data_IF_166824526266
#
_entry.id   IF_166824526266
#
_cell.length_a   1.000
_cell.length_b   1.000
_cell.length_c   1.000
_cell.angle_alpha   90.00
_cell.angle_beta   90.00
_cell.angle_gamma   90.00
#
_symmetry.space_group_name_H-M   'P 1'
#
loop_
_entity.id
_entity.type
_entity.pdbx_description
1 polymer ?
#
# COMPACT_ATOMS: atom_id res chain seq x y z
N UNK A 1 -36.36 -24.38 -17.77
CA UNK A 1 -35.40 -24.90 -16.57
C UNK A 1 -34.37 -25.21 -17.12
N UNK A 2 -33.90 -25.87 -17.91
CA UNK A 2 -33.09 -26.01 -18.66
C UNK A 2 -31.74 -25.50 -19.68
N UNK A 3 -32.70 -24.45 -20.10
CA UNK A 3 -32.11 -23.26 -21.09
C UNK A 3 -31.25 -22.59 -19.91
N UNK A 4 -31.80 -21.99 -18.72
CA UNK A 4 -31.19 -21.52 -17.90
C UNK A 4 -29.73 -22.13 -17.55
N UNK A 5 -30.17 -23.14 -16.82
CA UNK A 5 -28.32 -24.09 -16.51
C UNK A 5 -27.47 -24.42 -17.51
N UNK A 6 -28.05 -23.97 -18.40
CA UNK A 6 -26.73 -24.29 -20.23
C UNK A 6 -26.26 -22.63 -19.77
N UNK A 7 -26.98 -21.34 -19.53
CA UNK A 7 -26.31 -20.25 -19.45
C UNK A 7 -25.47 -19.66 -18.61
N UNK A 8 -25.34 -20.85 -17.10
CA UNK A 8 -24.91 -19.67 -16.21
C UNK A 8 -23.20 -20.64 -15.80
N UNK A 9 -22.05 -19.93 -15.83
CA UNK A 9 -20.86 -19.83 -16.23
C UNK A 9 -20.40 -21.02 -14.36
N UNK A 10 -20.98 -20.07 -13.76
CA UNK A 10 -20.59 -20.40 -12.40
C UNK A 10 -21.75 -19.69 -11.68
N UNK A 11 -22.14 -20.46 -10.40
CA UNK A 11 -22.96 -21.24 -9.28
C UNK A 11 -22.19 -20.85 -8.11
N UNK A 12 -22.12 -20.27 -7.46
CA UNK A 12 -21.80 -19.48 -5.50
C UNK A 12 -22.88 -19.64 -4.76
N UNK A 13 -22.80 -20.10 -3.61
CA UNK A 13 -23.65 -19.61 -2.08
C UNK A 13 -22.71 -19.14 -1.19
N UNK A 14 -23.23 -18.10 -0.68
CA UNK A 14 -22.67 -17.64 0.23
C UNK A 14 -23.43 -17.43 1.17
N UNK A 15 -22.93 -17.86 2.61
CA UNK A 15 -23.80 -17.91 3.84
C UNK A 15 -22.80 -16.58 4.36
N UNK A 16 -23.24 -15.91 5.52
CA UNK A 16 -22.49 -15.04 6.51
C UNK A 16 -23.60 -14.78 7.88
N UNK A 17 -22.53 -15.52 8.70
CA UNK A 17 -23.78 -15.68 10.07
C UNK A 17 -24.39 -17.03 10.52
N UNK A 18 -25.15 -17.03 11.43
CA UNK A 18 -25.83 -18.39 11.59
C UNK A 18 -24.79 -19.83 10.92
N UNK A 19 -25.56 -20.98 11.04
CA UNK A 19 -25.10 -22.22 10.94
C UNK A 19 -24.69 -22.04 9.53
N UNK A 20 -23.91 -22.96 8.36
CA UNK A 20 -23.63 -23.46 6.78
C UNK A 20 -24.46 -24.09 6.57
N UNK A 21 -24.46 -23.17 5.41
CA UNK A 21 -25.78 -23.27 4.98
C UNK A 21 -25.78 -24.45 3.58
N UNK A 22 -26.06 -25.49 3.83
CA UNK A 22 -26.16 -26.96 3.50
C UNK A 22 -27.00 -26.96 2.35
N UNK A 23 -26.95 -27.54 1.06
CA UNK A 23 -27.60 -27.98 -0.11
C UNK A 23 -28.56 -29.08 1.04
N UNK A 24 -30.27 -28.71 1.02
CA UNK A 24 -31.05 -29.11 1.39
C UNK A 24 -31.73 -29.04 2.65
N UNK A 25 -31.06 -28.39 3.58
CA UNK A 25 -31.43 -27.28 4.85
C UNK A 25 -32.46 -26.85 4.60
N UNK A 26 -33.64 -26.31 5.37
CA UNK A 26 -34.49 -25.40 5.69
C UNK A 26 -33.76 -24.05 5.83
N UNK A 27 -34.78 -23.11 5.36
CA UNK A 27 -34.64 -21.41 5.43
C UNK A 27 -34.61 -21.63 6.98
N UNK A 28 -35.88 -21.89 7.93
CA UNK A 28 -35.93 -22.00 9.17
C UNK A 28 -35.16 -22.00 9.93
N UNK A 29 -34.78 -22.93 9.82
CA UNK A 29 -33.20 -24.00 10.40
C UNK A 29 -32.16 -22.75 10.19
N UNK A 30 -32.01 -22.37 9.23
CA UNK A 30 -30.39 -21.43 8.96
C UNK A 30 -30.90 -20.15 9.78
N UNK A 31 -32.23 -19.53 9.65
CA UNK A 31 -32.56 -18.37 10.16
C UNK A 31 -33.28 -18.16 11.56
N UNK A 32 -33.40 -19.65 12.50
CA UNK A 32 -33.06 -19.57 13.60
C UNK A 32 -31.95 -19.46 14.60
N UNK A 33 -30.64 -20.02 13.49
CA UNK A 33 -29.34 -20.18 14.22
C UNK A 33 -28.60 -19.13 13.82
N UNK A 34 -29.34 -17.84 13.36
CA UNK A 34 -28.83 -16.21 13.40
C UNK A 34 -28.49 -15.94 15.01
N UNK A 35 -29.33 -16.09 15.67
CA UNK A 35 -29.26 -15.64 17.22
C UNK A 35 -28.49 -16.35 17.74
N UNK A 36 -27.94 -17.42 17.55
CA UNK A 36 -26.71 -17.86 18.28
C UNK A 36 -25.42 -17.45 17.62
N UNK A 37 -25.57 -17.20 16.47
CA UNK A 37 -24.14 -17.06 15.60
C UNK A 37 -24.79 -15.89 15.29
N UNK A 38 -24.12 -14.58 15.45
CA UNK A 38 -24.81 -13.26 14.52
C UNK A 38 -23.44 -12.96 13.99
N UNK A 39 -23.72 -12.22 13.06
CA UNK A 39 -22.50 -11.46 12.13
C UNK A 39 -22.86 -9.94 11.97
N UNK A 40 -21.79 -9.02 11.79
CA UNK A 40 -21.68 -7.73 11.25
C UNK A 40 -21.66 -8.04 9.95
N UNK A 41 -23.21 -7.58 9.43
CA UNK A 41 -23.66 -7.37 7.62
C UNK A 41 -23.53 -6.19 7.48
N UNK A 42 -23.29 -5.07 7.98
CA UNK A 42 -22.74 -3.91 7.96
C UNK A 42 -22.02 -2.76 8.71
N UNK A 43 -21.77 -2.40 8.74
CA UNK A 43 -20.90 -1.20 9.57
C UNK A 43 -21.26 0.62 9.15
N UNK A 44 -21.65 1.55 9.83
CA UNK A 44 -21.50 2.94 9.64
C UNK A 44 -20.45 3.14 10.13
N UNK A 45 -19.61 3.88 9.23
CA UNK A 45 -18.17 4.68 10.36
C UNK A 45 -18.18 5.89 9.76
N UNK A 46 -18.27 7.11 10.50
CA UNK A 46 -17.82 8.10 10.57
C UNK A 46 -16.17 8.66 9.97
N UNK A 47 -15.66 9.43 9.27
CA UNK A 47 -14.89 9.65 8.86
C UNK A 47 -13.62 9.27 10.30
N UNK A 48 -12.26 9.08 10.43
CA UNK A 48 -11.84 9.05 11.60
C UNK A 48 -11.64 9.75 12.61
N UNK A 49 -11.40 11.19 11.67
CA UNK A 49 -11.23 12.51 12.61
C UNK A 49 -12.13 12.80 12.96
N UNK A 50 -13.39 12.51 13.00
CA UNK A 50 -14.92 12.42 13.70
C UNK A 50 -14.36 12.36 15.65
N UNK A 51 -13.45 11.63 15.86
CA UNK A 51 -12.73 11.35 17.43
C UNK A 51 -12.03 12.32 17.58
N UNK A 52 -11.45 12.92 16.93
CA UNK A 52 -10.48 14.26 17.06
C UNK A 52 -11.25 15.61 17.23
N UNK A 53 -11.95 15.54 18.58
CA UNK A 53 -12.31 17.14 19.08
C UNK A 53 -11.45 17.54 20.47
N UNK A 54 -12.01 18.35 20.87
CA UNK A 54 -11.53 19.57 22.06
C UNK A 54 -12.76 18.99 23.00
N UNK A 55 -12.92 18.10 23.15
CA UNK A 55 -14.16 17.58 23.98
C UNK A 55 -13.75 16.13 24.36
N UNK A 56 -13.10 15.36 23.28
CA UNK A 56 -12.10 14.14 23.70
C UNK A 56 -10.70 14.80 24.10
N UNK A 57 -10.09 15.65 23.44
CA UNK A 57 -8.78 15.79 24.06
C UNK A 57 -8.67 17.65 24.38
N UNK A 58 -8.58 17.45 25.42
CA UNK A 58 -9.09 18.92 26.63
C UNK A 58 -7.24 19.11 26.39
N UNK A 59 -6.84 18.80 26.33
CA UNK A 59 -5.03 18.83 26.43
C UNK A 59 -4.27 19.60 24.99
N UNK A 60 -4.85 19.70 24.22
CA UNK A 60 -4.92 20.58 22.94
C UNK A 60 -5.30 21.54 22.37
N UNK A 61 -4.97 22.65 21.94
CA UNK A 61 -5.86 23.62 21.30
C UNK A 61 -6.76 23.19 20.19
N UNK A 62 -7.82 23.72 19.93
CA UNK A 62 -8.60 23.29 19.07
C UNK A 62 -8.02 23.83 17.58
N UNK A 63 -6.71 24.68 17.46
CA UNK A 63 -5.92 24.99 16.38
C UNK A 63 -5.02 23.95 16.21
N UNK A 64 -4.32 23.30 17.14
CA UNK A 64 -3.46 22.37 17.04
C UNK A 64 -4.28 21.18 17.11
N UNK A 65 -6.06 20.74 17.23
CA UNK A 65 -6.64 19.78 16.92
C UNK A 65 -7.27 19.49 15.41
N UNK A 66 -7.17 21.05 14.77
CA UNK A 66 -7.37 21.08 13.46
C UNK A 66 -6.45 20.85 12.39
N UNK A 67 -5.07 21.38 13.03
CA UNK A 67 -4.27 20.61 12.18
C UNK A 67 -3.73 19.56 12.02
N UNK A 68 -3.95 18.31 13.41
CA UNK A 68 -4.05 17.14 13.37
C UNK A 68 -5.17 16.64 12.64
N UNK A 69 -6.00 17.12 12.62
CA UNK A 69 -7.17 16.38 11.36
C UNK A 69 -7.48 16.99 9.80
N UNK A 70 -6.49 17.79 10.29
CA UNK A 70 -5.81 17.89 7.97
C UNK A 70 -5.08 16.92 8.09
N UNK A 71 -3.67 16.83 8.91
CA UNK A 71 -3.23 15.75 8.43
C UNK A 71 -2.97 14.57 8.46
N UNK A 72 -4.18 13.74 9.10
CA UNK A 72 -5.30 12.49 9.17
C UNK A 72 -5.61 12.55 7.65
N UNK A 73 -6.26 13.60 7.35
CA UNK A 73 -7.39 13.62 6.35
C UNK A 73 -6.49 13.67 4.70
N UNK A 74 -5.36 14.51 4.67
CA UNK A 74 -4.13 14.31 3.93
C UNK A 74 -3.57 12.85 3.72
N UNK A 75 -3.07 11.95 4.92
CA UNK A 75 -2.59 10.86 5.02
C UNK A 75 -4.10 9.48 4.05
N UNK A 76 -4.96 9.83 4.61
CA UNK A 76 -6.30 9.16 3.99
C UNK A 76 -6.64 9.46 2.85
N UNK A 77 -6.21 10.43 2.20
CA UNK A 77 -6.38 10.68 0.42
C UNK A 77 -5.54 10.06 -0.16
N UNK A 78 -4.41 10.24 0.16
CA UNK A 78 -3.20 9.67 -0.06
C UNK A 78 -3.19 8.11 -0.22
N UNK A 79 -3.55 7.34 0.72
CA UNK A 79 -3.61 6.11 0.75
C UNK A 79 -5.12 5.62 -0.05
N UNK A 80 -6.55 6.56 -0.53
CA UNK A 80 -6.95 6.42 -1.27
C UNK A 80 -6.49 6.19 -2.69
N UNK A 81 -5.96 7.57 -3.07
CA UNK A 81 -5.18 7.92 -4.46
C UNK A 81 -4.61 7.28 -4.64
N UNK A 82 -3.23 6.44 -3.64
CA UNK A 82 -2.67 5.41 -3.57
C UNK A 82 -2.98 3.96 -4.29
N UNK A 83 -4.55 3.66 -4.52
CA UNK A 83 -4.96 2.80 -4.55
C UNK A 83 -6.35 2.74 -5.39
N UNK A 84 -6.29 3.94 -6.36
CA UNK A 84 -7.20 4.35 -7.45
C UNK A 84 -6.36 4.03 -8.60
N UNK A 85 -6.97 2.95 -9.95
CA UNK A 85 -5.97 2.92 -10.29
C UNK A 85 -6.99 3.60 -11.79
N UNK A 86 -6.88 4.19 -12.43
CA UNK A 86 -7.97 5.25 -13.55
C UNK A 86 -7.43 4.60 -14.98
N UNK A 87 -8.86 4.27 -15.38
CA UNK A 87 -8.55 3.81 -16.87
C UNK A 87 -10.09 3.70 -17.27
N UNK A 88 -10.15 3.21 -18.85
CA UNK A 88 -11.38 2.85 -19.76
C UNK A 88 -11.92 1.66 -18.85
N UNK A 89 -13.24 1.52 -18.56
CA UNK A 89 -13.73 0.31 -17.99
C UNK A 89 -14.85 -0.49 -18.65
N UNK A 90 -15.06 0.31 -19.97
CA UNK A 90 -15.83 -0.02 -20.89
C UNK A 90 -14.66 -1.13 -21.62
N UNK A 91 -15.48 -2.51 -21.26
CA UNK A 91 -14.60 -4.20 -21.80
C UNK A 91 -14.75 -4.35 -23.59
N UNK A 92 -15.87 -3.19 -24.52
CA UNK A 92 -15.88 -3.13 -25.62
C UNK A 92 -14.74 -2.26 -26.33
N UNK A 93 -14.36 -1.91 -25.57
CA UNK A 93 -13.25 -0.86 -26.08
C UNK A 93 -11.82 -1.08 -26.56
N UNK A 94 -11.20 -0.98 -27.20
CA UNK A 94 -9.98 -0.99 -27.55
C UNK A 94 -8.99 -0.69 -26.34
N UNK A 95 -9.24 0.22 -25.52
CA UNK A 95 -8.17 0.76 -24.88
C UNK A 95 -8.73 0.31 -23.27
N UNK A 96 -9.16 -0.86 -23.34
CA UNK A 96 -9.95 -0.92 -22.22
C UNK A 96 -8.94 -1.76 -20.98
N UNK A 97 -9.07 -1.21 -19.54
CA UNK A 97 -7.94 -1.21 -18.53
C UNK A 97 -8.85 -2.30 -17.36
N UNK A 98 -8.28 -3.41 -17.66
CA UNK A 98 -8.90 -4.85 -16.77
C UNK A 98 -9.04 -4.26 -15.04
N UNK A 99 -7.61 -3.69 -15.06
CA UNK A 99 -7.04 -3.09 -13.96
C UNK A 99 -7.59 -1.87 -13.49
N UNK A 100 -8.45 -1.28 -13.80
CA UNK A 100 -9.20 -0.22 -13.60
C UNK A 100 -10.14 -0.01 -12.44
N UNK A 101 -10.35 1.10 -11.28
CA UNK A 101 -11.36 0.73 -10.70
C UNK A 101 -12.07 2.29 -10.93
N UNK A 102 -11.60 3.41 -11.07
CA UNK A 102 -12.25 4.31 -11.71
C UNK A 102 -12.10 4.70 -13.48
N UNK A 103 -13.05 5.00 -13.74
CA UNK A 103 -13.25 5.29 -15.58
C UNK A 103 -13.06 6.60 -15.29
N UNK A 104 -11.66 6.69 -16.00
CA UNK A 104 -11.25 8.19 -16.62
C UNK A 104 -11.76 8.82 -18.09
N UNK A 105 -12.68 8.05 -18.67
CA UNK A 105 -13.27 8.03 -20.34
C UNK A 105 -11.77 8.27 -20.88
N UNK A 106 -10.69 7.51 -20.68
CA UNK A 106 -9.70 7.21 -21.71
C UNK A 106 -9.55 6.17 -22.52
N UNK A 107 -11.65 5.43 -22.94
CA UNK A 107 -11.61 4.44 -24.00
C UNK A 107 -11.48 4.81 -25.25
N UNK A 108 -11.16 5.86 -25.76
CA UNK A 108 -10.69 6.11 -27.53
C UNK A 108 -9.30 5.68 -26.98
N UNK A 109 -8.92 5.00 -28.32
CA UNK A 109 -7.46 4.48 -29.05
C UNK A 109 -6.51 5.96 -28.84
N UNK A 110 -5.27 5.69 -28.51
CA UNK A 110 -4.60 6.61 -28.72
C UNK A 110 -4.06 7.11 -29.91
N UNK A 111 -4.51 8.59 -29.75
CA UNK A 111 -3.84 9.15 -31.37
C UNK A 111 -2.44 9.08 -31.85
N UNK A 112 -1.28 9.49 -30.84
CA UNK A 112 0.07 9.08 -31.43
C UNK A 112 0.71 8.19 -29.80
N UNK A 113 2.11 7.70 -30.15
CA UNK A 113 2.68 7.28 -29.60
C UNK A 113 3.93 8.20 -29.25
N UNK A 114 3.82 8.73 -27.93
CA UNK A 114 5.23 9.16 -26.91
C UNK A 114 6.62 8.45 -26.94
N UNK A 115 7.48 9.14 -27.42
CA UNK A 115 8.97 8.08 -26.92
C UNK A 115 9.53 8.89 -25.69
N UNK A 116 9.44 8.40 -24.64
CA UNK A 116 10.77 8.29 -23.63
C UNK A 116 12.16 8.91 -23.87
N UNK A 117 12.27 10.23 -22.81
CA UNK A 117 13.34 11.08 -23.04
C UNK A 117 14.50 10.42 -22.02
N UNK A 118 14.05 9.84 -20.54
CA UNK A 118 14.91 9.86 -19.84
C UNK A 118 14.13 10.66 -18.53
N UNK A 119 14.88 11.13 -17.40
CA UNK A 119 14.95 11.81 -16.04
C UNK A 119 15.85 11.96 -15.91
N UNK A 120 15.68 13.15 -15.51
CA UNK A 120 17.16 14.33 -15.27
C UNK A 120 16.41 15.07 -13.82
N UNK A 121 17.60 14.23 -12.56
CA UNK A 121 17.46 14.83 -11.16
C UNK A 121 18.02 15.67 -10.85
N UNK A 122 18.39 17.34 -10.55
CA UNK A 122 19.60 18.11 -10.29
C UNK A 122 19.48 17.62 -8.67
N UNK A 123 20.40 18.16 -7.79
CA UNK A 123 20.80 18.25 -6.62
C UNK A 123 21.35 19.66 -6.46
N UNK A 124 21.16 20.03 -5.08
CA UNK A 124 21.29 21.02 -4.76
C UNK A 124 22.54 20.70 -3.21
N UNK A 125 23.24 20.85 -3.01
CA UNK A 125 24.15 20.68 -2.16
C UNK A 125 23.78 21.59 -0.58
N UNK A 126 23.27 21.45 0.23
CA UNK A 126 23.19 21.94 1.49
C UNK A 126 24.47 22.53 1.77
N UNK A 127 24.55 23.49 1.98
CA UNK A 127 26.38 24.07 2.12
C UNK A 127 26.84 23.69 3.02
N UNK A 128 25.84 22.59 4.06
CA UNK A 128 25.93 22.31 5.67
C UNK A 128 26.56 20.91 5.32
N UNK A 129 25.83 20.41 4.65
CA UNK A 129 26.43 18.78 4.27
C UNK A 129 27.97 19.16 3.28
N UNK A 130 28.69 18.95 3.54
CA UNK A 130 30.35 18.72 2.50
C UNK A 130 30.04 17.53 2.09
N UNK A 131 29.48 16.92 1.06
CA UNK A 131 29.75 15.85 0.00
C UNK A 131 29.32 16.07 -1.70
N UNK A 132 30.62 16.14 -1.80
CA UNK A 132 30.25 16.11 -3.60
C UNK A 132 29.46 15.27 -4.07
N UNK A 133 28.29 15.08 -5.13
CA UNK A 133 27.79 14.42 -5.84
C UNK A 133 28.20 14.77 -7.15
N UNK A 134 29.14 14.23 -7.56
CA UNK A 134 29.34 13.89 -8.94
C UNK A 134 28.76 12.90 -9.75
N UNK A 135 27.21 13.28 -10.18
CA UNK A 135 26.22 12.63 -10.79
C UNK A 135 26.23 12.83 -12.37
N UNK A 136 27.29 12.76 -13.16
CA UNK A 136 26.93 13.47 -15.06
C UNK A 136 26.06 11.91 -15.32
N UNK A 137 24.52 12.66 -15.45
CA UNK A 137 23.18 12.14 -16.21
C UNK A 137 23.72 12.38 -17.80
N UNK A 138 24.03 10.90 -17.89
CA UNK A 138 23.73 10.67 -19.83
C UNK A 138 22.52 11.00 -20.52
N UNK A 139 22.81 12.29 -21.08
CA UNK A 139 21.39 12.27 -21.94
C UNK A 139 20.95 11.71 -23.11
N UNK A 140 20.58 10.13 -23.32
CA UNK A 140 20.63 10.14 -23.98
C UNK A 140 19.31 10.04 -25.14
N UNK A 141 19.77 10.23 -26.32
CA UNK A 141 18.10 10.73 -27.23
C UNK A 141 16.81 9.68 -27.08
N UNK A 142 16.92 8.61 -26.70
CA UNK A 142 16.03 7.78 -26.35
C UNK A 142 15.87 6.66 -25.77
N UNK A 143 15.13 6.54 -25.02
CA UNK A 143 14.90 4.94 -23.90
C UNK A 143 13.67 4.40 -24.12
N UNK A 144 14.09 2.94 -24.10
CA UNK A 144 12.55 2.33 -23.52
C UNK A 144 12.31 2.20 -22.49
N UNK A 145 10.72 2.63 -21.76
CA UNK A 145 10.12 2.39 -20.21
C UNK A 145 10.40 0.83 -20.16
N UNK A 146 10.95 0.46 -19.14
CA UNK A 146 10.92 -1.24 -18.99
C UNK A 146 9.74 -1.16 -17.19
N UNK A 147 9.13 0.14 -16.95
CA UNK A 147 8.76 -0.01 -15.99
C UNK A 147 8.78 1.15 -14.36
N UNK A 148 8.06 0.86 -13.32
CA UNK A 148 8.73 2.01 -12.15
C UNK A 148 8.46 0.70 -10.91
N UNK A 149 9.11 1.40 -9.95
CA UNK A 149 8.67 0.55 -8.84
C UNK A 149 9.53 1.44 -7.27
N UNK A 150 9.01 1.43 -6.34
CA UNK A 150 9.19 1.61 -5.15
C UNK A 150 9.37 0.52 -4.37
N UNK A 151 9.25 0.95 -2.84
CA UNK A 151 9.57 0.63 -1.55
C UNK A 151 8.46 -0.34 -1.39
N UNK A 152 7.53 0.53 -1.93
CA UNK A 152 5.63 -0.20 -1.55
C UNK A 152 5.20 -0.81 -2.57
N UNK A 153 5.40 -0.18 -4.38
CA UNK A 153 5.09 -0.22 -5.32
C UNK A 153 5.57 -1.11 -6.36
N UNK A 154 5.29 -1.85 -6.26
CA UNK A 154 5.90 -3.43 -7.82
C UNK A 154 5.99 -2.36 -9.19
N UNK A 155 6.72 -3.12 -9.97
CA UNK A 155 6.61 -2.88 -11.48
C UNK A 155 5.29 -3.37 -12.03
N UNK A 156 4.57 -2.48 -12.72
CA UNK A 156 3.50 -3.27 -13.10
C UNK A 156 3.55 -4.25 -14.76
N UNK A 157 4.76 -4.07 -15.08
CA UNK A 157 5.80 -4.47 -16.39
C UNK A 157 6.00 -6.35 -15.59
N UNK A 158 6.63 -6.00 -14.56
CA UNK A 158 6.89 -7.39 -14.12
C UNK A 158 6.28 -8.01 -12.63
N UNK A 159 5.37 -7.30 -12.24
CA UNK A 159 4.82 -7.55 -10.88
C UNK A 159 5.40 -7.99 -9.22
N UNK A 160 6.75 -7.16 -10.01
CA UNK A 160 8.22 -7.50 -8.42
C UNK A 160 8.74 -6.08 -8.73
N UNK A 161 9.62 -5.73 -7.51
CA UNK A 161 10.08 -5.12 -7.30
C UNK A 161 11.74 -4.61 -8.11
N UNK A 162 11.37 -4.96 -9.40
CA UNK A 162 12.88 -5.36 -10.04
C UNK A 162 12.37 -5.18 -11.61
N UNK A 163 13.56 -4.89 -12.48
CA UNK A 163 13.28 -4.34 -13.29
C UNK A 163 13.13 -5.78 -14.21
N UNK A 164 12.64 -5.55 -15.95
CA UNK A 164 11.73 -6.64 -16.30
C UNK A 164 13.30 -8.00 -17.03
N UNK A 165 14.28 -7.11 -17.38
CA UNK A 165 15.80 -7.98 -17.39
C UNK A 165 16.76 -7.29 -17.08
N UNK A 166 18.40 -7.89 -17.60
CA UNK A 166 19.30 -7.12 -17.59
C UNK A 166 19.70 -6.21 -18.78
N UNK A 167 18.67 -5.94 -19.41
CA UNK A 167 19.21 -4.94 -20.43
C UNK A 167 17.96 -3.75 -20.05
N UNK A 168 17.68 -4.23 -19.06
CA UNK A 168 17.48 -2.51 -18.13
C UNK A 168 17.96 -2.23 -17.23
N UNK A 169 18.29 -0.95 -16.93
CA UNK A 169 19.12 -0.55 -16.12
C UNK A 169 18.32 0.20 -14.70
N UNK A 170 18.29 0.22 -13.69
CA UNK A 170 17.90 0.30 -12.58
C UNK A 170 18.25 2.18 -12.36
N UNK A 171 17.55 3.27 -12.94
CA UNK A 171 17.49 4.42 -12.39
C UNK A 171 16.91 5.33 -11.48
N UNK A 172 17.76 5.89 -10.36
CA UNK A 172 16.82 6.09 -9.31
C UNK A 172 16.19 7.76 -9.58
N UNK A 173 15.14 7.97 -9.70
CA UNK A 173 14.43 8.93 -9.60
C UNK A 173 14.30 9.90 -8.39
N UNK A 174 13.88 9.30 -7.48
CA UNK A 174 14.11 10.01 -5.95
C UNK A 174 14.81 8.41 -5.03
N UNK A 175 14.16 9.08 -3.94
CA UNK A 175 15.03 8.13 -2.78
C UNK A 175 14.83 6.91 -2.64
N UNK A 176 12.83 6.73 -2.93
CA UNK A 176 12.51 5.74 -3.52
C UNK A 176 12.13 5.62 -4.55
N UNK A 177 11.72 5.45 -5.61
CA UNK A 177 11.25 5.57 -6.95
C UNK A 177 12.39 5.48 -7.76
N UNK A 178 12.25 4.02 -8.35
CA UNK A 178 13.69 3.82 -9.69
C UNK A 178 12.70 3.11 -10.62
N UNK A 179 13.36 3.71 -11.76
CA UNK A 179 12.47 3.43 -13.04
C UNK A 179 13.67 2.47 -13.92
N UNK A 180 13.11 1.34 -14.72
CA UNK A 180 13.58 0.55 -15.99
C UNK A 180 13.87 1.32 -16.70
N UNK A 181 15.15 1.47 -17.12
CA UNK A 181 15.58 2.52 -18.84
C UNK A 181 16.41 0.96 -19.59
N UNK A 182 16.26 1.30 -20.52
CA UNK A 182 16.87 0.60 -21.80
C UNK A 182 17.11 1.79 -22.56
N UNK A 183 18.45 1.31 -23.22
CA UNK A 183 18.57 2.07 -24.73
C UNK A 183 17.67 1.17 -25.88
N UNK A 184 18.27 -0.13 -25.77
CA UNK A 184 17.02 -0.72 -27.21
C UNK A 184 17.06 -1.72 -26.60
N UNK A 185 15.82 -2.76 -26.62
CA UNK A 185 15.13 -4.47 -26.59
C UNK A 185 14.56 -4.71 -27.56
N UNK A 186 15.01 -6.47 -27.90
CA UNK A 186 14.52 -7.18 -28.73
C UNK A 186 13.48 -7.72 -29.21
N UNK A 187 12.49 -7.54 -27.89
CA UNK A 187 11.43 -7.53 -27.45
C UNK A 187 10.35 -6.77 -26.90
N UNK A 188 9.29 -6.15 -27.51
CA UNK A 188 8.50 -5.02 -27.12
C UNK A 188 7.11 -5.17 -26.27
N UNK A 189 6.50 -6.82 -27.02
CA UNK A 189 4.80 -7.58 -26.84
C UNK A 189 5.04 -6.59 -25.14
N UNK A 190 5.64 -7.53 -23.96
CA UNK A 190 5.26 -6.72 -22.90
C UNK A 190 5.00 -5.85 -22.38
N UNK A 191 5.65 -5.08 -23.04
CA UNK A 191 6.15 -3.56 -22.88
C UNK A 191 5.41 -2.24 -22.36
N UNK A 192 4.85 -1.98 -22.05
CA UNK A 192 3.37 -0.61 -21.99
C UNK A 192 4.63 0.05 -23.21
N UNK A 193 3.42 0.94 -24.01
CA UNK A 193 3.10 2.20 -24.42
C UNK A 193 3.46 3.67 -23.80
N UNK A 194 4.66 4.04 -23.71
CA UNK A 194 4.45 5.82 -23.15
C UNK A 194 3.68 6.57 -23.47
N UNK A 195 3.10 7.14 -22.54
CA UNK A 195 1.96 8.35 -22.71
C UNK A 195 2.07 9.63 -22.17
N UNK A 196 3.47 9.50 -21.75
CA UNK A 196 3.73 11.09 -20.20
C UNK A 196 3.67 10.60 -19.13
N UNK A 197 4.13 11.85 -18.61
CA UNK A 197 4.18 11.94 -17.08
C UNK A 197 3.45 13.37 -16.52
N UNK A 198 2.59 12.93 -15.31
CA UNK A 198 2.45 14.48 -14.66
C UNK A 198 2.45 14.24 -12.95
N UNK A 199 1.36 15.06 -12.32
CA UNK A 199 2.18 15.18 -11.10
C UNK A 199 0.87 16.09 -10.54
N UNK A 200 0.46 16.64 -9.17
CA UNK A 200 -0.48 17.02 -8.66
C UNK A 200 0.19 18.94 -9.43
N UNK A 201 1.54 18.94 -9.64
CA UNK A 201 1.96 20.21 -9.88
C UNK A 201 1.76 20.90 -10.87
N UNK A 202 2.43 19.86 -12.02
CA UNK A 202 2.64 19.89 -13.44
C UNK A 202 1.92 18.94 -14.55
N UNK A 203 1.31 19.45 -15.36
CA UNK A 203 0.69 18.55 -16.54
C UNK A 203 1.25 17.76 -17.27
N UNK A 204 0.40 17.00 -17.93
CA UNK A 204 1.07 15.74 -18.87
C UNK A 204 1.56 16.49 -20.30
N UNK A 205 2.84 16.85 -21.06
CA UNK A 205 2.57 17.07 -22.06
C UNK A 205 3.52 16.39 -23.33
N UNK A 206 2.86 15.19 -23.23
CA UNK A 206 3.01 14.22 -23.82
C UNK A 206 1.66 14.56 -24.97
N UNK A 207 0.65 14.47 -24.56
CA UNK A 207 -0.35 14.63 -25.53
C UNK A 207 -0.96 16.38 -26.16
N UNK A 208 0.18 17.09 -25.63
CA UNK A 208 0.21 18.95 -26.38
C UNK A 208 -0.44 19.67 -25.58
N UNK A 209 -1.19 18.68 -24.45
CA UNK A 209 -2.14 19.62 -23.38
C UNK A 209 -1.62 19.79 -22.37
N UNK A 210 -1.64 20.64 -21.38
CA UNK A 210 -0.98 20.46 -20.11
C UNK A 210 -1.63 20.55 -18.89
N UNK A 211 -2.10 19.15 -19.31
CA UNK A 211 -3.52 18.49 -18.29
C UNK A 211 -2.84 17.22 -17.60
N UNK A 212 -3.80 18.00 -16.39
CA UNK A 212 -3.22 16.77 -14.96
C UNK A 212 -3.89 15.42 -14.97
N UNK A 213 -3.87 14.67 -16.23
CA UNK A 213 -4.06 13.73 -16.88
C UNK A 213 -3.55 13.03 -18.34
N UNK A 214 -3.65 11.51 -18.26
CA UNK A 214 -3.55 10.82 -19.48
C UNK A 214 -3.89 11.53 -21.13
N UNK A 215 -3.40 11.55 -21.58
CA UNK A 215 -4.02 11.93 -23.35
C UNK A 215 -5.00 10.40 -23.34
N UNK A 216 -5.81 10.49 -24.51
CA UNK A 216 -6.81 9.42 -24.88
C UNK A 216 -5.89 8.18 -25.25
N UNK A 217 -6.87 7.38 -25.15
CA UNK A 217 -6.25 6.14 -24.99
C UNK A 217 -4.98 5.64 -23.67
N UNK A 218 -4.35 6.44 -22.96
CA UNK A 218 -3.58 5.71 -22.31
C UNK A 218 -4.26 5.52 -20.30
N UNK A 219 -4.06 4.65 -19.41
CA UNK A 219 -4.67 4.73 -18.49
C UNK A 219 -3.41 5.45 -17.29
N UNK A 220 -3.86 6.31 -16.29
CA UNK A 220 -2.79 6.58 -15.28
C UNK A 220 -2.14 5.43 -14.41
N UNK A 221 -1.13 6.01 -13.97
CA UNK A 221 -0.27 4.61 -13.23
C UNK A 221 0.22 5.59 -11.93
N UNK A 222 0.31 5.46 -11.06
CA UNK A 222 0.81 5.97 -9.96
C UNK A 222 2.56 5.47 -9.87
N UNK A 223 3.37 6.54 -9.83
CA UNK A 223 4.99 5.69 -9.60
C UNK A 223 5.24 6.06 -8.25
N UNK A 224 4.65 7.13 -7.50
CA UNK A 224 5.37 7.20 -6.41
C UNK A 224 4.29 8.25 -5.38
N UNK A 225 5.28 8.84 -4.54
CA UNK A 225 4.58 9.79 -4.00
C UNK A 225 5.81 11.19 -3.95
N UNK A 226 5.69 12.66 -4.32
CA UNK A 226 6.48 13.68 -4.11
C UNK A 226 6.47 14.03 -2.91
N UNK A 227 5.49 14.37 -2.48
CA UNK A 227 5.19 15.23 -0.97
C UNK A 227 3.80 15.01 -0.69
N UNK A 228 3.46 14.41 0.95
CA UNK A 228 2.25 14.26 0.97
C UNK A 228 1.30 13.73 0.08
N UNK A 229 0.33 14.43 -0.44
CA UNK A 229 -0.66 14.25 -1.12
C UNK A 229 -0.63 14.52 -2.69
N UNK A 230 0.63 14.77 -2.99
CA UNK A 230 1.34 15.01 -4.48
C UNK A 230 1.92 13.93 -4.95
N UNK A 231 1.03 13.39 -6.10
CA UNK A 231 1.41 11.58 -6.56
C UNK A 231 2.29 12.23 -7.75
N UNK A 232 3.14 11.99 -8.12
CA UNK A 232 3.84 10.98 -9.48
C UNK A 232 2.80 10.36 -10.25
N UNK A 233 2.29 10.34 -11.27
CA UNK A 233 1.54 9.62 -12.52
C UNK A 233 2.23 9.70 -13.50
N UNK A 234 2.48 8.37 -14.53
CA UNK A 234 2.58 8.03 -15.45
C UNK A 234 1.56 7.42 -16.55
N UNK A 235 1.78 7.75 -17.88
CA UNK A 235 0.54 7.10 -18.77
C UNK A 235 1.13 6.37 -19.34
N UNK A 236 0.06 4.97 -19.15
CA UNK A 236 0.90 3.78 -20.07
C UNK A 236 0.03 2.62 -20.54
N UNK A 237 0.05 2.42 -21.80
CA UNK A 237 -0.96 1.55 -22.28
C UNK A 237 0.13 0.10 -22.82
N UNK A 238 -0.94 -0.47 -22.23
CA UNK A 238 -0.52 -2.08 -22.17
C UNK A 238 -1.18 -3.18 -23.63
N UNK A 239 -0.45 -3.14 -24.61
CA UNK A 239 -1.17 -3.94 -26.06
C UNK A 239 -1.86 -5.05 -25.91
N UNK A 240 -0.70 -5.69 -24.79
CA UNK A 240 -1.38 -7.22 -24.52
C UNK A 240 -0.85 -7.09 -22.57
N UNK A 241 -2.18 -7.45 -22.20
CA UNK A 241 -2.06 -7.76 -20.98
C UNK A 241 -2.24 -9.09 -20.74
N UNK A 242 -0.37 -9.64 -20.40
CA UNK A 242 -0.06 -10.95 -20.50
C UNK A 242 -0.89 -11.24 -18.96
N UNK A 243 -1.21 -11.83 -18.88
CA UNK A 243 -1.79 -13.31 -17.91
C UNK A 243 -1.23 -12.50 -16.30
N UNK A 244 -1.87 -11.36 -16.35
CA UNK A 244 -2.18 -10.76 -14.75
C UNK A 244 -3.23 -11.39 -13.88
N UNK A 245 -3.19 -12.67 -14.18
CA UNK A 245 -4.51 -13.29 -13.64
C UNK A 245 -5.27 -12.78 -11.99
N UNK A 246 -4.41 -11.84 -11.68
CA UNK A 246 -4.25 -11.22 -10.39
C UNK A 246 -4.29 -9.82 -10.35
N UNK A 247 -5.14 -8.72 -9.70
CA UNK A 247 -5.45 -7.51 -9.74
C UNK A 247 -4.75 -7.25 -8.60
N UNK A 248 -4.44 -5.92 -8.76
CA UNK A 248 -2.71 -5.33 -7.34
C UNK A 248 -3.63 -5.61 -6.15
N UNK A 249 -2.48 -5.65 -5.77
CA UNK A 249 -3.02 -5.73 -4.21
C UNK A 249 -2.97 -4.38 -3.71
N UNK A 250 -4.04 -4.23 -2.48
CA UNK A 250 -3.81 -2.99 -1.76
C UNK A 250 -2.71 -2.44 -1.25
N UNK A 251 -2.14 -1.31 -1.94
CA UNK A 251 -0.63 -0.31 -1.44
C UNK A 251 -1.11 0.48 0.07
N UNK A 252 -0.49 -0.28 0.94
CA UNK A 252 -0.43 -0.16 2.46
C UNK A 252 0.38 1.22 2.82
N UNK A 253 0.23 2.50 3.72
CA UNK A 253 0.85 2.57 4.15
C UNK A 253 1.78 2.64 5.22
N UNK A 254 3.23 3.10 5.30
CA UNK A 254 3.62 4.59 5.21
C UNK A 254 4.20 4.51 3.32
N UNK A 255 4.22 5.26 2.71
CA UNK A 255 4.43 5.46 1.17
C UNK A 255 5.38 6.34 0.65
N UNK A 256 6.05 6.75 1.88
CA UNK A 256 7.12 7.82 1.94
C UNK A 256 7.77 7.78 3.79
N UNK A 257 9.43 8.00 3.91
CA UNK A 257 9.95 8.11 4.80
C UNK A 257 9.99 9.88 5.17
N UNK A 258 9.29 10.04 6.20
CA UNK A 258 9.58 10.84 7.19
C UNK A 258 11.09 11.34 7.77
N UNK A 259 11.84 12.03 6.85
CA UNK A 259 13.03 12.12 7.37
C UNK A 259 12.95 13.32 8.21
N UNK A 260 13.17 13.20 9.69
CA UNK A 260 13.12 14.12 10.75
C UNK A 260 14.30 14.29 11.15
N UNK A 261 14.59 15.42 10.31
CA UNK A 261 15.86 16.52 10.06
C UNK A 261 15.36 17.23 12.34
N UNK A 262 16.46 16.54 12.86
CA UNK A 262 16.07 17.47 13.75
C UNK A 262 15.94 18.92 13.83
N UNK A 263 14.27 18.99 14.03
CA UNK A 263 13.95 20.63 13.87
C UNK A 263 14.70 21.02 15.03
N UNK A 264 15.74 21.36 15.39
CA UNK A 264 16.29 22.98 16.22
C UNK A 264 15.21 23.73 16.57
N UNK A 265 14.72 23.65 17.54
CA UNK A 265 13.47 24.28 18.56
C UNK A 265 13.25 25.19 17.40
N UNK A 266 12.18 25.75 16.47
CA UNK A 266 11.56 26.46 15.92
C UNK A 266 10.91 27.63 17.24
N UNK A 267 11.60 28.17 17.46
CA UNK A 267 11.01 29.67 18.09
C UNK A 267 9.78 30.03 17.20
N UNK A 268 8.69 29.79 17.72
CA UNK A 268 7.73 30.39 16.54
C UNK A 268 7.04 31.59 16.80
N UNK A 269 8.10 32.78 16.05
CA UNK A 269 7.76 34.08 16.14
C UNK A 269 6.35 34.40 15.99
N UNK A 270 5.49 34.33 16.63
CA UNK A 270 3.86 34.74 16.54
C UNK A 270 3.87 35.91 16.87
N UNK A 271 4.58 37.20 16.49
CA UNK A 271 3.50 38.43 16.64
C UNK A 271 2.47 38.47 16.41
N UNK A 272 1.57 38.05 17.67
CA UNK A 272 -0.05 38.20 17.80
C UNK A 272 0.05 37.96 19.51
N UNK A 273 -0.37 38.91 20.28
CA UNK A 273 -0.35 39.19 21.44
C UNK A 273 -0.94 37.59 22.45
N UNK A 274 0.04 37.47 23.70
CA UNK A 274 -0.66 37.26 24.95
C UNK A 274 -1.71 36.63 25.12
N UNK A 275 -1.08 34.97 24.89
CA UNK A 275 -1.39 34.44 26.54
C UNK A 275 -0.42 33.38 26.72
N UNK A 276 0.59 32.33 26.78
CA UNK A 276 1.39 31.14 26.84
C UNK A 276 2.29 31.12 27.82
N UNK A 277 1.59 30.29 28.65
CA UNK A 277 2.54 29.64 29.74
C UNK A 277 3.51 28.85 29.16
N UNK A 278 4.84 29.20 29.49
CA UNK A 278 6.07 28.13 28.63
C UNK A 278 5.56 27.15 29.63
N UNK A 279 5.54 26.08 28.41
CA UNK A 279 5.49 24.81 28.72
C UNK A 279 7.11 24.24 28.78
N UNK A 280 7.72 24.47 29.51
CA UNK A 280 8.99 23.02 29.98
C UNK A 280 8.20 21.62 29.55
N UNK A 281 8.53 20.69 28.76
CA UNK A 281 8.16 19.52 28.50
C UNK A 281 8.93 18.84 29.58
N UNK A 282 8.65 18.39 30.83
CA UNK A 282 9.24 17.70 31.64
C UNK A 282 8.80 16.42 30.52
N UNK A 283 9.65 15.75 29.97
CA UNK A 283 8.81 13.95 30.21
C UNK A 283 9.23 13.05 31.43
N UNK A 284 7.07 13.21 31.23
CA UNK A 284 6.98 12.39 32.80
C UNK A 284 7.16 11.42 31.73
N UNK A 285 8.21 10.50 32.46
CA UNK A 285 8.42 9.00 32.37
C UNK A 285 7.31 8.54 32.86
N UNK A 286 6.20 7.45 31.78
CA UNK A 286 5.49 6.78 32.80
C UNK A 286 6.40 5.72 34.02
N UNK A 287 5.87 5.84 34.99
CA UNK A 287 6.25 4.99 36.11
C UNK A 287 5.36 3.84 35.38
N UNK A 288 6.64 2.74 34.63
CA UNK A 288 6.71 1.54 34.55
C UNK A 288 6.89 0.89 35.63
N UNK A 289 6.28 0.13 36.11
CA UNK A 289 6.11 -0.85 36.99
C UNK A 289 6.65 -1.91 36.26
N UNK A 290 8.67 -1.88 36.70
CA UNK A 290 9.00 -3.28 36.23
C UNK A 290 9.63 -3.72 37.23
N UNK A 291 8.39 -4.96 37.66
CA UNK A 291 8.45 -5.83 38.72
C UNK A 291 9.66 -6.60 37.75
N UNK A 292 10.81 -6.41 37.51
CA UNK A 292 11.87 -7.59 36.98
C UNK A 292 11.79 -8.99 37.86
N UNK A 293 10.83 -10.37 37.83
CA UNK A 293 10.93 -11.54 38.30
C UNK A 293 12.38 -11.35 37.79
N UNK A 294 13.57 -11.28 38.45
CA UNK A 294 14.55 -11.82 38.06
C UNK A 294 14.67 -13.51 38.04
N UNK A 295 14.39 -14.19 37.07
CA UNK A 295 14.28 -15.88 37.39
C UNK A 295 16.17 -15.77 36.01
N UNK A 296 16.79 -15.90 37.02
CA UNK A 296 18.39 -16.15 37.08
C UNK A 296 18.12 -17.25 35.39
N UNK A 297 19.37 -17.21 35.03
CA UNK A 297 19.19 -18.30 33.86
C UNK A 297 19.02 -19.79 33.91
N UNK A 298 19.89 -19.59 35.50
CA UNK A 298 19.51 -21.40 36.44
C UNK A 298 18.01 -21.79 36.48
N UNK A 299 17.17 -20.90 36.83
CA UNK A 299 16.25 -21.91 37.06
C UNK A 299 15.39 -22.14 35.56
N UNK A 300 15.81 -21.33 34.09
CA UNK A 300 14.84 -21.75 32.95
C UNK A 300 15.48 -23.34 32.91
N UNK A 301 16.45 -23.52 33.37
CA UNK A 301 17.26 -25.04 33.16
C UNK A 301 16.28 -26.14 34.52
N UNK A 302 16.09 -25.73 35.73
CA UNK A 302 15.56 -26.21 36.11
C UNK A 302 14.06 -26.60 35.88
N UNK A 303 13.30 -25.86 35.93
CA UNK A 303 12.25 -26.08 34.78
C UNK A 303 11.83 -26.36 33.87
N UNK A 304 12.88 -26.59 32.95
CA UNK A 304 12.85 -27.47 31.81
C UNK A 304 13.21 -28.93 32.01
N UNK A 305 13.76 -29.29 33.11
CA UNK A 305 14.56 -30.75 33.64
C UNK A 305 13.04 -31.26 34.54
N UNK A 306 12.26 -30.30 34.98
CA UNK A 306 11.32 -31.15 35.67
C UNK A 306 10.29 -31.46 35.07
N UNK A 307 9.81 -30.51 33.66
CA UNK A 307 8.97 -31.12 32.78
C UNK A 307 9.33 -32.12 31.91
N UNK A 308 10.51 -32.06 31.61
CA UNK A 308 11.24 -33.29 30.75
C UNK A 308 10.71 -34.97 31.90
N UNK A 309 11.35 -34.37 33.01
CA UNK A 309 11.24 -35.57 34.41
C UNK A 309 10.11 -36.10 34.14
N UNK A 310 8.43 -35.26 34.43
CA UNK A 310 7.34 -35.39 34.43
C UNK A 310 6.92 -36.50 33.04
N UNK A 311 7.55 -35.89 32.08
CA UNK A 311 7.22 -36.33 30.57
C UNK A 311 7.47 -38.01 30.57
N UNK A 312 8.88 -38.15 31.03
CA UNK A 312 9.25 -39.38 31.38
C UNK A 312 8.65 -40.22 32.44
N UNK A 313 8.58 -39.89 33.31
CA UNK A 313 7.52 -40.42 34.36
C UNK A 313 5.93 -40.66 34.04
N UNK A 314 5.23 -40.02 33.17
CA UNK A 314 4.34 -40.14 32.22
C UNK A 314 4.26 -41.47 31.45
N UNK A 315 5.34 -41.24 30.53
CA UNK A 315 5.00 -42.08 29.73
C UNK A 315 5.98 -43.90 29.81
N UNK A 316 6.53 -43.77 31.48
CA UNK A 316 6.57 -44.89 31.82
C UNK A 316 5.66 -45.36 32.78
N UNK A 317 4.68 -44.54 32.96
CA UNK A 317 3.41 -44.65 33.42
C UNK A 317 2.70 -45.74 32.77
N UNK A 318 1.90 -45.19 31.74
CA UNK A 318 1.45 -45.75 30.20
C UNK A 318 2.38 -46.62 30.05
N UNK A 319 3.31 -47.00 30.38
CA UNK A 319 3.85 -48.17 29.42
C UNK A 319 3.82 -49.21 30.71
N UNK A 320 4.07 -48.85 32.03
CA UNK A 320 3.68 -49.85 33.03
C UNK A 320 1.94 -50.49 32.70
N UNK A 321 1.20 -49.48 32.36
CA UNK A 321 -0.68 -49.55 32.42
C UNK A 321 -0.63 -50.77 30.90
N UNK A 322 0.02 -50.67 30.28
CA UNK A 322 0.13 -52.24 29.16
C UNK A 322 0.33 -53.02 29.18
N UNK A 323 1.28 -53.20 30.33
CA UNK A 323 2.13 -54.71 30.89
C UNK A 323 1.12 -55.68 31.84
N UNK A 324 -0.07 -54.09 32.81
CA UNK A 324 -0.63 -55.00 33.62
C UNK A 324 -2.67 -55.50 32.69
N UNK A 325 -2.32 -55.45 31.66
CA UNK A 325 -3.51 -55.47 30.99
C UNK A 325 -3.30 -56.57 29.91
N UNK A 326 -2.08 -57.77 30.13
CA UNK A 326 -1.41 -58.32 29.49
C UNK A 326 -1.64 -59.92 30.09
N UNK A 327 -2.29 -59.55 31.47
CA UNK A 327 -1.98 -60.93 32.09
C UNK A 327 -3.26 -61.32 33.08
N UNK A 328 -3.98 -61.06 32.42
CA UNK A 328 -5.67 -61.09 32.69
C UNK A 328 -6.40 -61.78 31.47
#
# INVERSE_FOLDING_TARGET
MDAIKKTIPRKVVHSKGGKVCLSGGSMETWQASIETKPVIVRRAIENITFFIQSDKIPELSEIALARVREKINEAIETYIQMNVHNGCMNRTSPSFNWVANVDDDSCAPPEQNSQFGGFIRTCTEDKRLKQPSNGILQIGNRYVYGGSFTSVRVNPVTGTKNCPDELFSAVHVTDDLVVCLADQVTNTDDLPHYGGIYSCDQGNIAGGLNEKECSRGYSAYVMGVIEANCLLYICLKFEKFLELRQLPSVVLPPFFSISIKNQTNQVINSTETKDFYAFTSTSVAPKGYNTVLGLSITGVCIGVLIIIVLIVLRVRNMFNQRTTYSEL
#
